data_IF_745455823104
#
_entry.id   IF_745455823104
#
_cell.length_a   1.000
_cell.length_b   1.000
_cell.length_c   1.000
_cell.angle_alpha   90.00
_cell.angle_beta   90.00
_cell.angle_gamma   90.00
#
_symmetry.space_group_name_H-M   'P 1'
#
loop_
_entity.id
_entity.type
_entity.pdbx_description
1 polymer ?
#
# COMPACT_ATOMS: atom_id res chain seq x y z
N UNK A 1 13.69 10.07 2.93
CA UNK A 1 12.49 10.31 2.07
C UNK A 1 12.94 9.37 0.39
N UNK A 2 11.84 8.80 0.52
CA UNK A 2 11.80 7.70 -1.09
C UNK A 2 11.06 8.30 -1.79
N UNK A 3 11.88 9.01 -2.91
CA UNK A 3 10.82 9.60 -3.99
C UNK A 3 11.25 8.66 -5.17
N UNK A 4 9.79 8.43 -5.87
CA UNK A 4 9.60 7.38 -7.04
C UNK A 4 8.45 7.83 -7.70
N UNK A 5 8.96 7.98 -8.70
CA UNK A 5 8.29 8.90 -9.90
C UNK A 5 7.40 10.23 -9.73
N UNK A 6 8.61 10.76 -9.15
CA UNK A 6 8.20 12.66 -8.92
C UNK A 6 6.81 12.87 -8.33
N UNK A 7 6.34 11.92 -7.07
CA UNK A 7 5.17 11.45 -6.21
C UNK A 7 5.91 11.91 -5.01
N UNK A 8 5.72 12.95 -4.21
CA UNK A 8 5.87 13.27 -3.01
C UNK A 8 4.87 12.94 -1.98
N UNK A 9 4.70 11.66 -1.50
CA UNK A 9 3.36 10.96 -0.55
C UNK A 9 4.50 10.72 0.52
N UNK A 10 3.17 10.02 1.41
CA UNK A 10 3.50 9.80 2.68
C UNK A 10 3.17 8.41 2.53
N UNK A 11 3.74 7.44 2.94
CA UNK A 11 4.05 6.12 3.62
C UNK A 11 2.55 5.46 2.62
N UNK A 12 2.84 4.53 1.74
CA UNK A 12 1.99 4.07 1.08
C UNK A 12 1.37 2.90 2.24
N UNK A 13 0.06 2.48 2.20
CA UNK A 13 -1.07 1.50 3.14
C UNK A 13 0.25 0.07 2.95
N UNK A 14 0.28 -0.49 4.31
CA UNK A 14 1.45 -1.32 4.32
C UNK A 14 1.00 -2.40 4.01
N UNK A 15 -0.41 -3.26 3.98
CA UNK A 15 -1.31 -3.96 3.58
C UNK A 15 -1.13 -4.43 2.07
N UNK A 16 -0.56 -3.59 1.19
CA UNK A 16 -0.39 -3.58 0.15
C UNK A 16 1.35 -3.62 -0.33
N UNK A 17 1.45 -4.62 -1.24
CA UNK A 17 3.39 -4.50 -1.72
C UNK A 17 3.00 -3.77 -2.85
N UNK A 18 4.54 -3.09 -3.57
CA UNK A 18 4.53 -1.51 -4.01
C UNK A 18 4.37 -2.66 -5.63
N UNK A 19 4.79 -3.79 -5.36
CA UNK A 19 4.78 -4.78 -6.71
C UNK A 19 3.71 -4.87 -7.49
N UNK A 20 2.09 -4.52 -6.53
CA UNK A 20 0.78 -4.45 -6.97
C UNK A 20 0.72 -2.90 -7.97
N UNK A 21 1.52 -2.18 -7.17
CA UNK A 21 1.00 -0.70 -7.63
C UNK A 21 2.28 -0.57 -9.06
N UNK A 22 2.61 -1.42 -9.45
CA UNK A 22 3.56 -1.68 -10.63
C UNK A 22 3.36 -2.96 -11.78
N UNK A 23 1.88 -3.64 -10.99
CA UNK A 23 1.79 -4.40 -12.30
C UNK A 23 1.50 -3.82 -13.24
N UNK A 24 2.12 -4.41 -14.66
CA UNK A 24 1.43 -3.78 -15.71
C UNK A 24 -0.14 -3.58 -16.24
N UNK A 25 -0.82 -4.90 -15.94
CA UNK A 25 -2.25 -4.91 -16.42
C UNK A 25 -3.09 -4.30 -15.59
N UNK A 26 -2.59 -3.90 -14.35
CA UNK A 26 -3.19 -2.65 -13.72
C UNK A 26 -2.93 -1.31 -13.89
N UNK A 27 -1.99 -1.37 -14.30
CA UNK A 27 -1.73 0.13 -14.97
C UNK A 27 -2.05 0.65 -16.67
N UNK A 28 -2.04 -0.76 -17.24
CA UNK A 28 -2.45 -0.47 -18.57
C UNK A 28 -3.92 -0.91 -18.68
N UNK A 29 -4.82 -1.54 -17.64
CA UNK A 29 -6.10 -1.88 -18.56
C UNK A 29 -7.15 -1.29 -17.51
N UNK A 30 -7.18 -1.16 -16.38
CA UNK A 30 -8.11 -0.15 -15.69
C UNK A 30 -8.05 0.78 -15.37
N UNK A 31 -9.45 1.55 -15.37
CA UNK A 31 -9.41 3.02 -15.61
C UNK A 31 -9.45 3.32 -13.78
N UNK A 32 -9.16 4.75 -13.57
CA UNK A 32 -8.55 5.08 -11.96
C UNK A 32 -9.85 4.74 -11.25
N UNK A 33 -11.16 4.16 -11.26
CA UNK A 33 -11.91 3.69 -10.28
C UNK A 33 -12.16 2.16 -10.16
N UNK A 34 -11.52 1.72 -11.55
CA UNK A 34 -11.36 0.07 -11.43
C UNK A 34 -9.98 -0.57 -10.33
N UNK A 35 -9.20 0.27 -10.73
CA UNK A 35 -7.86 0.22 -9.98
C UNK A 35 -7.99 0.81 -8.15
N UNK A 36 -8.98 1.75 -8.28
CA UNK A 36 -9.57 1.83 -6.47
C UNK A 36 -10.15 0.64 -5.81
N UNK A 37 -11.15 -0.01 -7.42
CA UNK A 37 -12.09 -1.14 -6.31
C UNK A 37 -10.98 -2.26 -6.38
N UNK A 38 -10.15 -2.54 -6.76
CA UNK A 38 -9.16 -3.70 -6.59
C UNK A 38 -8.43 -3.58 -5.74
N UNK A 39 -7.98 -2.20 -5.23
CA UNK A 39 -6.85 -1.80 -4.21
C UNK A 39 -7.67 -1.91 -3.05
N UNK A 40 -8.99 -1.64 -2.69
CA UNK A 40 -10.32 -2.06 -1.85
C UNK A 40 -10.55 -3.22 -1.64
N UNK A 41 -10.22 -3.87 -2.70
CA UNK A 41 -10.62 -5.58 -2.64
C UNK A 41 -9.83 -6.17 -2.41
N UNK A 42 -8.55 -6.09 -2.31
CA UNK A 42 -7.57 -6.46 -1.98
C UNK A 42 -7.15 -6.42 -0.43
N UNK A 43 -7.24 -5.31 -0.06
CA UNK A 43 -7.15 -4.81 1.34
C UNK A 43 -8.58 -5.43 2.27
N UNK A 44 -9.49 -5.62 1.72
CA UNK A 44 -10.99 -6.45 2.43
C UNK A 44 -10.44 -7.87 2.44
N UNK A 45 -9.92 -8.44 0.95
CA UNK A 45 -9.54 -10.55 1.71
C UNK A 45 -8.26 -9.82 2.42
N UNK A 46 -7.71 -9.28 2.40
CA UNK A 46 -6.15 -9.39 3.80
C UNK A 46 -6.80 -9.12 5.33
N UNK A 47 -7.85 -8.68 5.22
CA UNK A 47 -8.90 -8.43 6.67
C UNK A 47 -9.69 -9.54 6.66
N UNK A 48 -9.72 -10.49 5.98
CA UNK A 48 -10.37 -11.56 5.80
C UNK A 48 -9.46 -12.74 6.61
N UNK A 49 -8.20 -12.73 6.44
CA UNK A 49 -7.27 -13.59 6.96
C UNK A 49 -7.40 -15.01 6.07
N UNK A 50 -7.73 -15.09 4.66
CA UNK A 50 -7.73 -16.16 4.07
C UNK A 50 -6.50 -15.94 3.03
N UNK A 51 -6.63 -17.04 2.18
CA UNK A 51 -5.42 -17.30 1.47
C UNK A 51 -5.59 -16.40 -0.45
N UNK A 52 -6.60 -15.19 -0.03
CA UNK A 52 -6.71 -14.66 -0.86
C UNK A 52 -8.24 -15.04 -1.77
N UNK A 53 -9.26 -16.09 -0.51
CA UNK A 53 -10.35 -16.28 -1.14
C UNK A 53 -11.41 -15.47 -0.40
N UNK A 54 -12.23 -14.92 -1.04
CA UNK A 54 -13.69 -14.82 -0.60
C UNK A 54 -14.72 -14.52 -1.10
N UNK A 55 -16.02 -14.04 -0.75
CA UNK A 55 -17.59 -14.44 -1.45
C UNK A 55 -17.92 -12.89 -2.49
N UNK A 56 -17.82 -13.06 -3.58
CA UNK A 56 -18.25 -12.34 -4.95
C UNK A 56 -19.42 -11.40 -4.11
N UNK A 57 -20.32 -11.69 -3.55
CA UNK A 57 -21.48 -11.16 -3.70
C UNK A 57 -21.73 -10.25 -2.02
N UNK A 58 -20.60 -10.76 -1.89
CA UNK A 58 -20.49 -10.21 0.09
C UNK A 58 -19.67 -8.93 -0.42
N UNK A 59 -18.48 -9.13 -1.54
CA UNK A 59 -17.63 -8.24 -1.48
C UNK A 59 -18.18 -7.04 -2.27
N UNK A 60 -18.99 -7.24 -3.18
CA UNK A 60 -20.09 -6.35 -4.29
C UNK A 60 -20.59 -5.19 -2.67
N UNK A 61 -21.06 -5.86 -1.91
CA UNK A 61 -22.09 -5.16 -0.89
C UNK A 61 -21.21 -4.11 0.67
N UNK A 62 -20.01 -4.92 0.58
CA UNK A 62 -18.97 -3.98 1.36
C UNK A 62 -17.64 -3.21 1.40
N UNK A 63 -17.21 -3.55 -0.42
CA UNK A 63 -16.35 -2.93 -0.85
C UNK A 63 -16.51 -2.19 -1.71
N UNK A 64 -16.14 -0.88 -1.20
CA UNK A 64 -16.47 0.67 -1.30
C UNK A 64 -16.16 0.35 -3.23
N UNK A 65 -16.77 0.92 -4.35
CA UNK A 65 -16.48 0.94 -5.59
C UNK A 65 -16.53 -0.40 -6.50
N UNK A 66 -17.01 -1.43 -5.65
CA UNK A 66 -16.69 -2.62 -6.12
C UNK A 66 -18.06 -3.06 -6.84
N UNK A 67 -18.83 -2.34 -7.95
CA UNK A 67 -19.66 -3.15 -8.11
C UNK A 67 -19.94 -4.51 -8.90
N UNK A 68 -20.98 -5.08 -9.54
CA UNK A 68 -20.79 -6.29 -10.53
C UNK A 68 -20.06 -6.27 -11.75
N UNK A 69 -20.20 -5.57 -12.41
CA UNK A 69 -19.92 -5.02 -13.52
C UNK A 69 -18.07 -5.28 -13.39
N UNK A 70 -17.60 -4.34 -12.46
CA UNK A 70 -16.18 -4.47 -12.20
C UNK A 70 -15.69 -5.58 -11.62
N UNK A 71 -16.42 -6.10 -10.47
CA UNK A 71 -15.81 -7.86 -10.16
C UNK A 71 -15.75 -8.71 -11.99
N UNK A 72 -16.79 -8.50 -12.75
CA UNK A 72 -16.75 -9.57 -13.65
C UNK A 72 -15.79 -9.43 -14.73
N UNK A 73 -15.40 -7.61 -14.62
CA UNK A 73 -14.02 -7.31 -15.72
C UNK A 73 -12.61 -7.70 -14.72
N UNK A 74 -12.79 -8.02 -13.61
CA UNK A 74 -11.61 -8.55 -12.67
C UNK A 74 -11.35 -9.50 -13.08
N UNK A 75 -12.52 -10.87 -13.53
CA UNK A 75 -12.42 -12.03 -13.92
C UNK A 75 -12.16 -11.65 -15.26
N UNK A 76 -12.57 -11.29 -16.10
CA UNK A 76 -12.16 -11.09 -17.55
C UNK A 76 -10.72 -10.88 -17.73
N UNK A 77 -10.14 -9.71 -16.79
CA UNK A 77 -8.94 -10.08 -17.01
C UNK A 77 -7.95 -10.57 -16.49
N UNK A 78 -8.48 -11.69 -15.64
CA UNK A 78 -7.89 -12.98 -15.06
C UNK A 78 -7.38 -12.66 -13.55
N UNK A 79 -7.94 -11.37 -13.17
CA UNK A 79 -7.16 -10.76 -11.79
C UNK A 79 -7.79 -11.24 -10.70
N UNK A 80 -8.91 -11.90 -10.93
CA UNK A 80 -9.54 -12.92 -10.08
C UNK A 80 -10.36 -14.02 -11.15
N UNK A 81 -10.23 -15.02 -10.19
CA UNK A 81 -10.60 -16.37 -10.45
C UNK A 81 -12.40 -16.48 -9.56
N UNK A 82 -13.11 -17.36 -10.46
CA UNK A 82 -14.58 -17.16 -9.67
C UNK A 82 -15.34 -18.61 -9.93
N UNK A 83 -15.92 -18.95 -9.19
CA UNK A 83 -16.87 -20.30 -9.58
C UNK A 83 -18.08 -19.76 -9.79
N UNK A 84 -19.17 -20.92 -9.75
CA UNK A 84 -20.55 -20.98 -9.76
C UNK A 84 -21.42 -20.15 -8.71
N UNK A 85 -20.59 -20.70 -7.57
CA UNK A 85 -20.87 -20.85 -6.08
C UNK A 85 -20.73 -19.10 -5.91
N UNK A 86 -20.23 -18.40 -6.35
CA UNK A 86 -20.20 -16.58 -6.37
C UNK A 86 -18.68 -16.77 -5.31
N UNK A 87 -17.95 -18.03 -4.87
CA UNK A 87 -16.71 -17.85 -4.29
C UNK A 87 -15.56 -17.34 -5.27
N UNK A 88 -14.86 -16.60 -4.88
CA UNK A 88 -14.05 -15.77 -5.61
C UNK A 88 -12.55 -15.82 -5.07
N UNK A 89 -11.63 -15.74 -5.61
CA UNK A 89 -9.68 -16.26 -5.44
C UNK A 89 -9.36 -15.35 -6.06
N UNK A 90 -8.33 -14.66 -5.43
CA UNK A 90 -7.43 -13.51 -6.28
C UNK A 90 -6.35 -14.25 -7.00
N UNK A 91 -7.14 -14.29 -8.25
CA UNK A 91 -6.15 -15.19 -9.47
C UNK A 91 -3.86 -15.58 -9.12
N UNK A 92 -3.46 -16.38 -8.89
CA UNK A 92 -2.15 -16.68 -9.22
C UNK A 92 -1.52 -16.04 -8.02
N UNK A 93 0.05 -15.72 -8.09
CA UNK A 93 0.64 -15.92 -6.47
C UNK A 93 0.53 -14.16 -6.14
N UNK A 94 -0.88 -13.65 -7.02
CA UNK A 94 -0.99 -12.32 -6.28
C UNK A 94 -1.60 -12.17 -4.72
N UNK A 95 -1.76 -13.05 -4.08
CA UNK A 95 -2.24 -13.39 -2.65
C UNK A 95 -0.80 -13.18 -2.23
N UNK A 96 0.40 -13.27 -2.59
CA UNK A 96 1.63 -12.51 -2.02
C UNK A 96 1.64 -11.53 -2.35
N UNK A 97 1.04 -10.18 -2.44
CA UNK A 97 0.96 -9.09 -2.68
C UNK A 97 0.28 -8.37 -1.13
N UNK A 98 -0.23 -9.17 -0.19
CA UNK A 98 -0.71 -8.99 1.11
C UNK A 98 0.83 -9.23 1.65
N UNK A 99 0.76 -8.40 2.74
CA UNK A 99 1.45 -8.44 3.62
C UNK A 99 1.33 -9.41 4.84
N UNK A 100 2.28 -9.85 5.50
CA UNK A 100 2.38 -10.95 6.84
C UNK A 100 2.02 -9.89 7.75
N UNK A 101 1.36 -10.37 8.99
CA UNK A 101 0.75 -9.77 10.05
C UNK A 101 2.53 -9.36 10.78
N UNK A 102 3.70 -10.18 10.72
CA UNK A 102 4.75 -10.17 11.04
C UNK A 102 5.26 -8.65 9.93
N UNK A 103 5.29 -8.85 8.81
CA UNK A 103 5.68 -7.72 7.73
C UNK A 103 5.31 -6.35 8.31
N UNK A 104 4.15 -6.40 8.72
CA UNK A 104 3.09 -5.35 9.00
C UNK A 104 4.09 -4.32 10.35
N UNK A 105 4.01 -5.77 11.66
CA UNK A 105 4.57 -5.10 12.85
C UNK A 105 6.10 -5.08 12.82
N UNK A 106 7.01 -5.55 11.81
CA UNK A 106 8.07 -4.99 11.61
C UNK A 106 8.34 -3.59 10.26
N UNK A 107 7.49 -4.07 10.04
CA UNK A 107 7.57 -2.40 9.26
C UNK A 107 6.90 -0.94 10.18
N UNK A 108 6.01 -1.30 11.02
CA UNK A 108 5.24 -0.50 12.02
C UNK A 108 6.81 -0.10 13.43
N UNK A 109 7.38 -1.21 13.36
CA UNK A 109 8.55 -1.11 14.37
C UNK A 109 9.57 -0.27 13.73
N UNK A 110 9.84 0.00 12.73
CA UNK A 110 10.94 0.58 11.78
C UNK A 110 10.92 1.79 11.48
N UNK A 111 9.31 1.92 11.33
CA UNK A 111 8.91 3.37 11.38
C UNK A 111 9.16 4.33 12.48
N UNK A 112 8.80 3.45 13.77
CA UNK A 112 9.07 4.47 15.19
C UNK A 112 10.31 4.61 15.55
N UNK A 113 11.47 3.23 15.18
CA UNK A 113 12.93 3.58 15.00
C UNK A 113 12.91 4.73 14.02
N UNK A 114 12.52 5.09 13.36
CA UNK A 114 13.16 5.95 12.04
C UNK A 114 13.05 7.50 12.78
N UNK A 115 11.87 7.92 12.86
CA UNK A 115 10.95 8.74 13.79
C UNK A 115 11.54 9.35 14.50
N UNK A 116 11.88 8.51 15.62
CA UNK A 116 12.77 8.61 16.72
C UNK A 116 14.47 9.44 16.17
N UNK A 117 14.69 8.31 15.07
CA UNK A 117 16.55 9.10 14.30
C UNK A 117 15.98 10.19 14.14
N UNK A 118 15.42 10.51 13.77
CA UNK A 118 15.00 11.81 12.05
C UNK A 118 14.14 13.05 14.02
N UNK A 119 14.02 12.42 14.71
CA UNK A 119 13.74 13.58 16.15
C UNK A 119 14.80 14.12 16.81
N UNK A 120 15.88 12.58 16.90
CA UNK A 120 16.96 13.23 17.56
C UNK A 120 17.92 13.87 17.07
N UNK A 121 17.94 13.28 15.53
CA UNK A 121 19.14 14.54 14.50
C UNK A 121 18.22 15.67 14.36
N UNK A 122 17.19 15.74 14.32
CA UNK A 122 16.66 17.63 14.86
C UNK A 122 17.20 18.09 15.89
N UNK A 123 17.27 17.51 16.78
CA UNK A 123 17.78 18.28 18.51
C UNK A 123 19.02 18.45 18.32
N UNK A 124 20.03 17.25 17.77
CA UNK A 124 20.97 17.65 18.00
C UNK A 124 21.20 18.78 16.83
N UNK A 125 20.89 19.13 15.18
CA UNK A 125 21.49 20.40 14.72
C UNK A 125 20.63 21.23 14.82
N UNK A 126 19.43 21.43 15.80
CA UNK A 126 19.15 22.74 16.96
C UNK A 126 19.95 23.07 17.42
N UNK A 127 20.51 22.31 18.48
CA UNK A 127 21.67 22.43 19.68
C UNK A 127 22.89 22.82 18.96
N UNK A 128 23.38 22.56 18.03
CA UNK A 128 24.66 22.43 17.19
C UNK A 128 24.36 24.24 16.89
N UNK A 129 23.31 24.34 16.19
CA UNK A 129 22.87 25.73 15.69
C UNK A 129 22.68 26.75 17.13
N UNK A 130 22.35 26.89 18.32
CA UNK A 130 22.56 27.25 19.08
C UNK A 130 23.73 27.18 19.81
N UNK A 131 24.73 26.56 20.00
CA UNK A 131 26.36 26.43 20.28
C UNK A 131 27.40 27.51 19.42
N UNK A 132 26.47 27.37 18.17
CA UNK A 132 27.25 28.63 17.14
C UNK A 132 27.43 30.29 17.83
N UNK A 133 28.41 30.80 18.23
CA UNK A 133 28.58 31.90 18.47
C UNK A 133 27.96 32.79 17.39
N UNK A 134 26.94 34.16 17.38
CA UNK A 134 26.43 34.82 16.75
C UNK A 134 27.49 35.61 15.92
N UNK A 135 28.60 35.54 15.71
CA UNK A 135 29.63 36.16 15.16
C UNK A 135 30.02 34.83 14.62
N UNK A 136 30.04 34.43 12.99
CA UNK A 136 30.63 33.90 12.18
C UNK A 136 31.26 34.49 11.77
N UNK A 137 33.39 33.83 12.59
CA UNK A 137 34.05 34.13 11.89
C UNK A 137 34.65 34.07 10.80
N UNK A 138 34.12 35.01 9.84
CA UNK A 138 34.89 35.44 8.57
C UNK A 138 35.99 35.35 8.82
N UNK A 139 36.83 34.91 7.30
CA UNK A 139 38.43 35.30 7.06
C UNK A 139 37.71 35.02 5.22
N UNK A 140 38.98 35.74 5.06
CA UNK A 140 38.97 36.67 3.43
C UNK A 140 39.98 35.41 3.05
#
# INVERSE_FOLDING_TARGET
>A
MTEVAGIKGTALDTRIKHSMLTDPVLQAELTGDEFRAFVNLTCFVVSLVSDGAFNGLQAELLVPHLDRPTLHRFVALGLIEADDDANCLMAGERWQWQSTREQIERMAKARRDNAERQAEWRKRKARDLESQPPWGTGND
#
